data_IF_541123114138
#
_entry.id   IF_541123114138
#
_cell.length_a   1.000
_cell.length_b   1.000
_cell.length_c   1.000
_cell.angle_alpha   90.00
_cell.angle_beta   90.00
_cell.angle_gamma   90.00
#
_symmetry.space_group_name_H-M   'P 1'
#
loop_
_entity.id
_entity.type
_entity.pdbx_description
1 polymer ?
#
# COMPACT_ATOMS: atom_id res chain seq x y z
N UNK A 1 -7.67 -20.85 17.74
CA UNK A 1 -8.25 -20.86 16.72
C UNK A 1 -7.59 -21.46 15.15
N UNK A 2 -5.81 -21.02 15.47
CA UNK A 2 -4.93 -21.51 14.51
C UNK A 2 -4.88 -22.93 14.15
N UNK A 3 -5.36 -23.59 15.10
CA UNK A 3 -5.83 -25.44 14.78
C UNK A 3 -6.95 -25.84 14.37
N UNK A 4 -7.80 -24.71 13.53
CA UNK A 4 -9.12 -24.71 13.06
C UNK A 4 -8.60 -25.05 10.61
N UNK A 5 -7.78 -24.02 10.97
CA UNK A 5 -7.42 -23.59 9.09
C UNK A 5 -6.73 -24.52 8.38
N UNK A 6 -5.72 -25.24 9.25
CA UNK A 6 -5.26 -26.42 9.52
C UNK A 6 -5.98 -27.56 9.31
N UNK A 7 -6.62 -27.77 10.01
CA UNK A 7 -8.02 -28.89 10.24
C UNK A 7 -8.54 -28.83 8.41
N UNK A 8 -8.72 -27.38 8.25
CA UNK A 8 -10.11 -27.73 6.94
C UNK A 8 -9.16 -27.93 5.57
N UNK A 9 -7.55 -26.83 5.96
CA UNK A 9 -6.56 -27.41 4.70
C UNK A 9 -6.44 -29.23 4.54
N UNK A 10 -5.84 -29.81 5.63
CA UNK A 10 -5.81 -31.07 5.87
C UNK A 10 -7.46 -31.78 5.43
N UNK A 11 -8.68 -31.49 5.37
CA UNK A 11 -9.60 -32.35 5.46
C UNK A 11 -9.92 -32.22 3.57
N UNK A 12 -9.59 -31.36 3.13
CA UNK A 12 -9.47 -31.23 1.39
C UNK A 12 -8.62 -31.59 0.53
N UNK A 13 -7.54 -31.49 1.20
CA UNK A 13 -6.47 -32.35 0.99
C UNK A 13 -6.16 -34.15 0.99
N UNK A 14 -6.98 -34.23 1.82
CA UNK A 14 -7.58 -35.75 2.29
C UNK A 14 -8.12 -36.43 0.72
N UNK A 15 -9.20 -35.47 0.93
CA UNK A 15 -10.73 -35.70 -0.35
C UNK A 15 -10.20 -35.47 -1.84
N UNK A 16 -8.83 -34.71 -2.07
CA UNK A 16 -8.41 -34.46 -3.22
C UNK A 16 -7.24 -34.54 -3.76
N UNK A 17 -6.10 -35.16 -2.70
CA UNK A 17 -4.59 -35.63 -3.12
C UNK A 17 -3.95 -34.35 -2.71
N UNK A 18 -2.67 -34.81 -2.19
CA UNK A 18 -1.37 -33.93 -1.32
C UNK A 18 -0.73 -33.52 -2.35
N UNK A 19 -0.36 -32.34 -1.86
CA UNK A 19 0.65 -31.33 -2.42
C UNK A 19 2.10 -32.27 -1.20
N UNK A 20 3.09 -32.48 -1.84
CA UNK A 20 4.29 -33.43 -1.70
C UNK A 20 4.78 -32.72 -0.60
N UNK A 21 4.25 -32.18 0.83
CA UNK A 21 4.87 -31.61 1.55
C UNK A 21 4.89 -32.83 3.09
N UNK A 22 6.03 -33.63 3.07
CA UNK A 22 5.33 -34.63 4.38
C UNK A 22 5.00 -33.97 5.39
N UNK A 23 4.92 -32.86 5.70
CA UNK A 23 3.90 -32.45 7.05
C UNK A 23 3.30 -30.94 6.83
N UNK A 24 2.32 -30.42 6.48
CA UNK A 24 1.23 -29.04 6.66
C UNK A 24 1.92 -28.03 7.31
N UNK A 25 2.69 -28.35 8.63
CA UNK A 25 3.08 -27.30 9.21
C UNK A 25 4.54 -26.85 8.10
N UNK A 26 4.92 -27.34 7.42
CA UNK A 26 6.20 -27.31 7.19
C UNK A 26 5.70 -26.62 4.90
N UNK A 27 4.66 -26.60 5.06
CA UNK A 27 4.34 -26.01 3.94
C UNK A 27 4.37 -24.29 3.34
N UNK A 28 5.39 -23.74 2.90
CA UNK A 28 5.78 -22.37 2.49
C UNK A 28 4.37 -21.70 2.63
N UNK A 29 3.49 -22.09 1.78
CA UNK A 29 2.30 -21.21 1.77
C UNK A 29 1.34 -21.14 2.75
N UNK A 30 1.16 -22.04 3.50
CA UNK A 30 0.94 -22.37 5.06
C UNK A 30 1.27 -21.47 6.28
N UNK A 31 2.71 -21.38 6.06
CA UNK A 31 3.52 -20.13 6.74
C UNK A 31 3.36 -18.91 6.54
N UNK A 32 3.17 -18.76 5.13
CA UNK A 32 3.17 -17.39 4.72
C UNK A 32 1.81 -16.97 5.02
N UNK A 33 0.78 -17.36 4.83
CA UNK A 33 -0.64 -17.56 5.30
C UNK A 33 -1.03 -17.51 7.11
N UNK A 34 -0.30 -18.14 7.75
CA UNK A 34 -0.05 -18.10 8.90
C UNK A 34 0.45 -16.59 9.65
N UNK A 35 1.79 -17.20 8.78
CA UNK A 35 2.57 -15.55 9.38
C UNK A 35 0.93 -13.45 8.64
N UNK A 36 0.76 -13.77 7.47
CA UNK A 36 -0.44 -13.15 7.44
C UNK A 36 -1.30 -12.86 8.25
N UNK A 37 -1.89 -14.08 9.11
CA UNK A 37 -3.08 -13.95 9.85
C UNK A 37 -2.68 -13.99 11.42
N UNK A 38 -1.49 -13.80 11.84
CA UNK A 38 -0.96 -14.43 13.22
C UNK A 38 -0.49 -13.17 13.80
N UNK A 39 -1.83 -12.52 14.44
CA UNK A 39 -2.13 -11.41 15.57
C UNK A 39 -3.20 -11.71 16.15
N UNK A 40 -2.99 -11.32 17.60
CA UNK A 40 -2.98 -12.81 18.12
C UNK A 40 -5.09 -13.19 18.51
N UNK A 41 -4.96 -14.24 18.07
CA UNK A 41 -6.49 -15.19 18.56
C UNK A 41 -6.88 -15.47 20.22
N UNK A 42 -7.56 -13.47 20.43
CA UNK A 42 -8.59 -13.87 21.48
C UNK A 42 -8.91 -12.34 21.43
N UNK A 43 -10.25 -11.63 20.99
CA UNK A 43 -11.36 -11.12 21.60
C UNK A 43 -12.46 -10.87 20.70
N UNK A 44 -13.52 -11.06 21.80
CA UNK A 44 -14.78 -11.09 20.95
C UNK A 44 -15.99 -9.80 20.50
N UNK A 45 -16.14 -9.94 19.33
CA UNK A 45 -16.91 -8.92 18.91
C UNK A 45 -17.27 -7.61 19.02
N UNK A 46 -16.50 -7.03 19.71
CA UNK A 46 -16.12 -5.61 20.15
C UNK A 46 -15.17 -4.53 19.27
N UNK A 47 -15.17 -5.20 18.55
CA UNK A 47 -13.43 -4.63 17.91
C UNK A 47 -13.98 -2.94 17.18
N UNK A 48 -14.82 -2.68 17.55
CA UNK A 48 -15.14 -0.96 16.72
C UNK A 48 -15.09 -0.20 17.80
N UNK A 49 -14.44 -0.76 19.32
CA UNK A 49 -14.04 0.32 20.00
C UNK A 49 -12.62 0.39 20.89
N UNK A 50 -11.62 -0.45 20.58
CA UNK A 50 -10.26 -0.67 20.51
C UNK A 50 -9.79 0.67 20.68
N UNK A 51 -9.20 1.19 21.76
CA UNK A 51 -8.19 2.15 21.65
C UNK A 51 -7.36 1.83 20.96
N UNK A 52 -6.55 1.40 20.08
CA UNK A 52 -5.74 0.70 19.33
C UNK A 52 -6.11 0.94 17.83
N UNK A 53 -7.62 1.17 17.43
CA UNK A 53 -7.96 1.68 16.42
C UNK A 53 -8.46 2.86 16.46
N UNK A 54 -8.31 3.53 17.39
CA UNK A 54 -8.85 4.81 17.47
C UNK A 54 -7.61 5.59 17.57
N UNK A 55 -6.54 5.21 18.14
CA UNK A 55 -5.12 5.37 17.68
C UNK A 55 -4.67 5.59 16.56
N UNK A 56 -4.88 3.90 15.88
CA UNK A 56 -4.14 4.67 14.44
C UNK A 56 -5.07 5.23 13.92
N UNK A 57 -6.54 5.55 13.74
CA UNK A 57 -7.31 6.63 12.74
C UNK A 57 -6.71 8.01 13.59
N UNK A 58 -6.88 8.52 14.23
CA UNK A 58 -5.99 9.68 14.93
C UNK A 58 -4.83 9.82 14.45
N UNK A 59 -3.78 8.81 13.85
CA UNK A 59 -2.33 8.80 13.69
C UNK A 59 -2.32 9.10 11.63
N UNK A 60 -3.15 8.09 11.34
CA UNK A 60 -3.68 8.70 10.01
C UNK A 60 -4.42 9.74 9.65
N UNK A 61 -4.95 10.75 10.53
CA UNK A 61 -5.66 11.97 10.26
C UNK A 61 -4.62 12.83 10.41
N UNK A 62 -3.70 12.84 11.60
CA UNK A 62 -3.02 13.21 11.46
C UNK A 62 -1.32 13.87 11.70
N UNK A 63 -0.93 12.63 11.12
CA UNK A 63 0.28 12.64 10.53
C UNK A 63 0.47 12.60 9.41
N UNK A 64 1.71 12.82 8.69
CA UNK A 64 2.45 12.68 7.37
C UNK A 64 3.19 11.44 7.30
N UNK A 65 2.86 10.78 8.62
CA UNK A 65 3.85 9.51 8.32
C UNK A 65 3.71 7.91 7.38
N UNK A 66 4.55 7.38 6.91
CA UNK A 66 3.96 5.98 5.63
C UNK A 66 2.89 5.26 6.72
N UNK A 67 2.18 4.87 5.90
CA UNK A 67 1.10 4.01 6.60
C UNK A 67 1.90 2.16 6.90
N UNK A 68 2.84 2.37 7.11
CA UNK A 68 4.15 1.21 7.47
C UNK A 68 4.22 1.84 8.75
N UNK A 69 4.53 3.10 9.01
CA UNK A 69 5.36 3.55 10.37
C UNK A 69 4.19 3.90 11.66
N UNK A 70 2.79 3.99 10.81
CA UNK A 70 1.09 4.24 11.67
C UNK A 70 1.32 3.11 11.84
N UNK A 71 1.30 2.04 11.14
CA UNK A 71 1.06 0.79 11.65
C UNK A 71 1.81 0.57 12.90
N UNK A 72 2.97 0.06 12.65
CA UNK A 72 3.80 0.01 13.61
C UNK A 72 3.69 0.63 15.20
N UNK A 73 3.75 2.29 14.87
CA UNK A 73 3.57 2.78 16.12
C UNK A 73 2.04 2.52 16.72
N UNK A 74 1.14 2.02 16.04
CA UNK A 74 -0.32 1.38 16.75
C UNK A 74 -0.20 0.26 16.80
N UNK A 75 0.84 -0.56 16.30
CA UNK A 75 1.32 -1.62 16.92
C UNK A 75 0.72 -2.39 16.04
N UNK A 76 0.15 -2.49 14.94
CA UNK A 76 -0.19 -3.52 14.13
C UNK A 76 0.70 -4.15 13.17
N UNK A 77 0.41 -5.34 12.74
CA UNK A 77 1.54 -5.96 11.59
C UNK A 77 0.76 -5.01 10.10
N UNK A 78 1.69 -4.18 9.48
CA UNK A 78 1.74 -3.54 8.26
C UNK A 78 0.68 -4.35 7.09
N UNK A 79 0.37 -5.46 7.21
CA UNK A 79 -0.35 -5.87 5.83
C UNK A 79 -1.82 -5.76 6.45
N UNK A 80 -2.06 -6.42 7.75
CA UNK A 80 -3.33 -6.53 8.50
C UNK A 80 -4.23 -5.13 8.76
N UNK A 81 -2.49 -4.02 9.00
CA UNK A 81 -3.45 -2.52 8.87
C UNK A 81 -4.10 -1.68 7.73
N UNK A 82 -2.88 -2.73 6.66
CA UNK A 82 -3.54 -2.34 4.97
C UNK A 82 -5.03 -2.63 4.94
N UNK A 83 -5.27 -4.02 5.02
CA UNK A 83 -6.85 -4.52 5.18
C UNK A 83 -7.55 -3.51 6.11
N UNK A 84 -7.39 -3.53 7.41
CA UNK A 84 -8.56 -2.19 7.94
C UNK A 84 -8.80 -1.23 7.31
N UNK A 85 -8.19 -0.97 6.20
CA UNK A 85 -8.34 0.59 5.73
C UNK A 85 -9.07 -0.17 4.41
N UNK A 86 -8.71 -1.09 3.94
CA UNK A 86 -9.61 -1.37 2.88
C UNK A 86 -10.66 -2.12 3.15
N UNK A 87 -11.00 -2.69 4.43
CA UNK A 87 -12.43 -2.79 5.03
C UNK A 87 -13.19 -2.11 5.57
N UNK A 88 -12.66 -0.93 5.38
CA UNK A 88 -13.17 -0.05 6.31
C UNK A 88 -13.21 0.86 7.50
N UNK A 89 -12.57 -0.10 8.26
CA UNK A 89 -12.12 -0.06 9.73
C UNK A 89 -11.42 1.18 10.07
N UNK A 90 -10.81 1.62 9.29
CA UNK A 90 -9.35 2.74 8.94
C UNK A 90 -10.11 3.75 7.69
N UNK A 91 -10.43 4.98 7.87
CA UNK A 91 -10.17 5.81 6.77
C UNK A 91 -9.02 6.44 6.51
N UNK A 92 -8.29 6.26 5.52
CA UNK A 92 -7.18 6.44 4.95
C UNK A 92 -6.96 7.71 3.98
N UNK A 93 -8.57 8.23 3.42
CA UNK A 93 -8.76 9.54 2.03
C UNK A 93 -7.81 10.28 2.86
N UNK A 94 -8.16 11.38 4.09
CA UNK A 94 -7.71 12.31 4.39
C UNK A 94 -5.90 11.98 4.10
N UNK A 95 -5.09 10.63 4.83
CA UNK A 95 -3.88 10.75 4.53
C UNK A 95 -3.39 10.33 3.11
N UNK A 96 -4.43 9.90 2.32
CA UNK A 96 -4.26 9.32 0.68
C UNK A 96 -3.71 10.71 -0.23
N UNK A 97 -4.96 12.26 0.20
CA UNK A 97 -5.06 13.22 -0.21
C UNK A 97 -3.79 13.63 0.15
N UNK A 98 -3.64 13.81 1.05
CA UNK A 98 -2.21 14.76 1.92
C UNK A 98 -0.66 13.96 1.41
N UNK A 99 -0.67 12.87 1.24
CA UNK A 99 0.72 11.83 0.58
C UNK A 99 0.03 12.18 -0.88
N UNK A 100 -0.91 11.90 -1.83
CA UNK A 100 -0.22 12.34 -2.75
C UNK A 100 0.33 13.54 -3.26
N UNK A 101 0.70 14.16 -2.38
CA UNK A 101 1.54 15.88 -2.40
C UNK A 101 3.25 15.78 -2.14
N UNK A 102 4.09 14.49 -1.64
CA UNK A 102 5.24 14.36 -0.73
C UNK A 102 6.43 14.44 -1.58
N UNK A 103 5.77 14.25 -3.06
CA UNK A 103 7.10 14.57 -3.82
C UNK A 103 7.38 15.68 -4.42
N UNK A 104 7.86 16.96 -4.63
CA UNK A 104 8.09 17.80 -5.29
C UNK A 104 9.03 17.10 -6.66
N UNK A 105 8.22 17.09 -7.65
CA UNK A 105 9.13 17.29 -8.98
C UNK A 105 9.13 18.59 -9.63
N UNK A 106 10.72 18.76 -10.44
CA UNK A 106 10.92 19.85 -11.45
C UNK A 106 9.95 19.35 -12.99
N UNK A 107 9.54 20.11 -13.80
CA UNK A 107 9.42 19.41 -15.08
C UNK A 107 9.72 20.51 -15.77
N UNK A 108 10.39 19.89 -17.08
CA UNK A 108 11.32 20.56 -17.74
C UNK A 108 10.37 19.92 -19.41
N UNK A 109 11.09 21.05 -20.41
CA UNK A 109 10.68 20.69 -21.89
C UNK A 109 11.79 21.48 -22.56
N UNK A 110 12.71 20.44 -23.22
CA UNK A 110 14.20 21.09 -23.95
C UNK A 110 14.50 21.71 -23.04
N UNK A 111 15.19 21.27 -21.36
CA UNK A 111 15.47 21.52 -20.48
C UNK A 111 15.39 23.23 -19.91
N UNK A 112 14.00 23.54 -20.54
CA UNK A 112 13.58 24.70 -19.88
C UNK A 112 12.95 24.18 -18.63
N UNK A 113 12.63 24.42 -17.57
CA UNK A 113 11.39 24.57 -16.27
C UNK A 113 10.41 24.81 -16.89
N UNK A 114 9.31 24.41 -16.57
CA UNK A 114 8.21 25.04 -17.35
C UNK A 114 7.14 24.83 -15.66
N UNK A 115 6.77 23.64 -14.31
CA UNK A 115 6.49 23.84 -13.37
C UNK A 115 7.47 23.11 -12.62
N UNK A 116 6.93 23.41 -11.09
CA UNK A 116 7.38 22.44 -10.22
C UNK A 116 6.12 22.19 -8.94
N UNK A 117 6.42 21.41 -8.15
CA UNK A 117 5.76 20.93 -7.40
C UNK A 117 5.28 19.23 -7.80
N UNK A 118 3.66 18.93 -6.63
CA UNK A 118 3.09 17.83 -7.27
C UNK A 118 3.20 17.31 -8.40
N UNK A 119 2.78 15.86 -8.86
CA UNK A 119 2.44 15.90 -10.08
C UNK A 119 1.45 16.44 -10.52
N UNK A 120 0.19 16.45 -9.66
CA UNK A 120 -0.83 16.89 -9.38
C UNK A 120 -0.80 18.39 -9.71
N UNK A 121 -0.46 19.16 -8.88
CA UNK A 121 0.25 20.31 -9.25
C UNK A 121 0.82 20.96 -10.33
N UNK A 122 1.32 20.21 -10.66
CA UNK A 122 1.78 20.42 -12.40
C UNK A 122 1.13 20.35 -13.36
N UNK A 123 0.09 18.83 -12.87
CA UNK A 123 -0.82 18.74 -13.64
C UNK A 123 -1.61 19.57 -14.14
N UNK A 124 -2.54 20.01 -13.11
CA UNK A 124 -3.46 20.96 -13.06
C UNK A 124 -2.66 22.63 -13.61
N UNK A 125 -1.69 22.91 -13.33
CA UNK A 125 -1.06 24.09 -13.78
C UNK A 125 -0.95 24.05 -15.08
N UNK A 126 -0.43 22.87 -15.72
CA UNK A 126 -0.49 22.76 -17.18
C UNK A 126 -1.92 22.41 -18.00
N UNK A 127 -2.94 22.06 -17.02
CA UNK A 127 -4.33 21.40 -17.96
C UNK A 127 -4.23 20.11 -18.47
N UNK A 128 -2.85 19.63 -17.73
CA UNK A 128 -2.80 17.92 -18.17
C UNK A 128 -3.12 16.72 -17.39
N UNK A 129 -3.07 15.87 -17.67
CA UNK A 129 -3.23 14.53 -16.69
C UNK A 129 -2.23 14.33 -15.90
N UNK A 130 -2.28 13.71 -14.56
CA UNK A 130 -1.22 13.32 -13.69
C UNK A 130 -0.31 12.15 -14.11
N UNK A 131 -0.84 11.12 -15.71
CA UNK A 131 -0.97 10.39 -16.19
C UNK A 131 0.25 10.74 -17.38
N UNK A 132 -0.33 11.99 -18.29
CA UNK A 132 0.88 12.82 -19.00
C UNK A 132 2.10 12.63 -18.54
N UNK A 133 1.70 13.86 -17.17
CA UNK A 133 2.95 14.28 -16.41
C UNK A 133 4.30 13.12 -16.32
N UNK A 134 3.36 11.67 -15.84
CA UNK A 134 3.95 10.56 -15.47
C UNK A 134 4.74 10.10 -16.72
N UNK A 135 4.27 10.10 -18.03
CA UNK A 135 4.79 9.28 -19.35
C UNK A 135 5.73 9.53 -19.59
N UNK A 136 6.93 10.79 -19.28
CA UNK A 136 8.20 11.47 -19.50
C UNK A 136 9.25 10.29 -18.81
N UNK A 137 8.86 9.23 -17.65
CA UNK A 137 9.47 8.86 -17.20
C UNK A 137 9.61 6.67 -17.68
N UNK A 138 8.60 6.62 -18.24
CA UNK A 138 8.26 5.49 -19.00
C UNK A 138 9.37 5.15 -19.81
N UNK A 139 9.37 3.51 -20.15
CA UNK A 139 11.06 3.44 -21.04
C UNK A 139 10.21 3.58 -22.40
N UNK A 140 8.97 3.40 -22.34
CA UNK A 140 8.38 3.11 -23.99
C UNK A 140 8.63 4.96 -24.51
N UNK A 141 8.63 6.01 -23.71
CA UNK A 141 9.11 7.35 -23.79
C UNK A 141 10.56 7.35 -24.50
N UNK A 142 11.06 6.85 -23.86
CA UNK A 142 12.61 7.08 -24.00
C UNK A 142 12.76 6.29 -25.13
N UNK A 143 12.78 5.47 -26.04
CA UNK A 143 12.92 4.87 -27.24
C UNK A 143 12.67 5.27 -28.19
N UNK A 144 11.87 5.99 -28.71
CA UNK A 144 11.28 7.17 -29.30
C UNK A 144 11.96 8.52 -29.23
N UNK A 145 12.17 9.10 -30.79
CA UNK A 145 12.59 10.55 -30.63
C UNK A 145 11.09 11.71 -30.64
N UNK A 146 11.10 12.62 -29.85
CA UNK A 146 10.06 13.72 -30.42
C UNK A 146 10.49 14.68 -30.30
N UNK A 147 9.89 15.44 -30.45
CA UNK A 147 9.83 16.75 -31.13
C UNK A 147 9.99 17.90 -29.96
N UNK A 148 10.00 17.38 -28.90
CA UNK A 148 9.66 17.89 -27.48
C UNK A 148 9.99 16.61 -26.42
N UNK A 149 11.23 17.07 -25.53
CA UNK A 149 11.91 16.33 -24.70
C UNK A 149 11.90 16.80 -23.25
N UNK A 150 10.37 15.78 -22.97
CA UNK A 150 10.09 16.44 -21.58
C UNK A 150 10.65 15.41 -20.56
N UNK A 151 11.13 15.89 -18.92
CA UNK A 151 11.72 15.35 -18.03
C UNK A 151 11.25 15.47 -17.06
N UNK A 152 10.96 14.64 -15.67
CA UNK A 152 10.51 14.88 -14.40
C UNK A 152 11.98 14.50 -13.30
N UNK A 153 11.75 15.73 -12.67
CA UNK A 153 12.91 15.33 -11.68
C UNK A 153 12.27 15.31 -10.60
N UNK A 154 13.09 14.49 -9.40
CA UNK A 154 11.98 14.50 -7.82
C UNK A 154 13.24 15.35 -7.19
N UNK A 155 12.64 16.49 -6.31
CA UNK A 155 13.40 17.28 -6.18
C UNK A 155 13.96 16.33 -4.27
N UNK A 156 15.24 16.41 -4.02
CA UNK A 156 15.15 16.07 -2.50
C UNK A 156 15.14 16.82 -1.22
#
# INVERSE_FOLDING_TARGET
MTNSVIKMVQAIEADYGTVNCKEASNDPRLKALQRRFSDPIEHPKKVYKSDRLRKAQRLLDNTNLPKYKIAEKAGYNKDYFGALCVDGFLDDSKWYINRKHLHNYKYFCDDKLIAEGTINQIAMKLGKSPSTIRGCTLSSYKKYKHEHVYKLVKVK
#
